data_IF_488227392984
#
_entry.id   IF_488227392984
#
_cell.length_a   1.000
_cell.length_b   1.000
_cell.length_c   1.000
_cell.angle_alpha   90.00
_cell.angle_beta   90.00
_cell.angle_gamma   90.00
#
_symmetry.space_group_name_H-M   'P 1'
#
loop_
_entity.id
_entity.type
_entity.pdbx_description
1 polymer ?
#
# COMPACT_ATOMS: atom_id res chain seq x y z
N UNK A 1 -13.70 -9.76 -9.74
CA UNK A 1 -13.35 -10.39 -11.06
C UNK A 1 -12.16 -8.88 -11.77
N UNK A 2 -13.19 -7.80 -12.10
CA UNK A 2 -12.64 -6.69 -12.54
C UNK A 2 -11.21 -6.55 -12.05
N UNK A 3 -10.93 -5.92 -10.37
CA UNK A 3 -9.87 -6.26 -9.84
C UNK A 3 -8.63 -7.28 -10.50
N UNK A 4 -8.89 -8.31 -10.29
CA UNK A 4 -7.67 -9.25 -10.56
C UNK A 4 -7.35 -8.88 -11.89
N UNK A 5 -8.22 -9.02 -12.82
CA UNK A 5 -7.83 -8.62 -14.62
C UNK A 5 -6.99 -7.32 -14.41
N UNK A 6 -7.09 -6.73 -13.88
CA UNK A 6 -6.25 -5.00 -13.44
C UNK A 6 -5.03 -5.56 -12.73
N UNK A 7 -4.88 -6.32 -11.80
CA UNK A 7 -3.65 -6.61 -11.12
C UNK A 7 -2.82 -7.64 -11.86
N UNK A 8 -3.51 -8.66 -13.03
CA UNK A 8 -2.45 -9.20 -14.24
C UNK A 8 -2.05 -8.59 -14.88
N UNK A 9 -2.53 -7.56 -15.61
CA UNK A 9 -1.95 -6.73 -16.31
C UNK A 9 -1.19 -5.47 -16.33
N UNK A 10 -1.15 -5.52 -14.92
CA UNK A 10 -0.30 -4.48 -14.15
C UNK A 10 0.87 -5.42 -14.33
N UNK A 11 1.16 -7.03 -13.88
CA UNK A 11 2.00 -7.54 -13.48
C UNK A 11 2.80 -7.97 -14.85
N UNK A 12 1.90 -8.29 -15.73
CA UNK A 12 2.57 -8.56 -17.08
C UNK A 12 3.03 -7.48 -17.61
N UNK A 13 2.67 -5.68 -17.50
CA UNK A 13 3.55 -4.69 -17.91
C UNK A 13 4.81 -4.40 -17.21
N UNK A 14 5.11 -4.54 -15.63
CA UNK A 14 6.11 -4.63 -14.95
C UNK A 14 7.00 -5.43 -15.83
N UNK A 15 6.48 -6.66 -15.81
CA UNK A 15 7.37 -7.87 -16.24
C UNK A 15 8.41 -7.55 -17.99
N UNK A 16 7.22 -7.12 -18.88
CA UNK A 16 7.38 -6.24 -19.74
C UNK A 16 8.44 -5.17 -19.83
N UNK A 17 8.69 -4.39 -18.89
CA UNK A 17 9.66 -3.22 -18.65
C UNK A 17 10.61 -3.91 -17.69
N UNK A 18 10.79 -4.52 -17.22
CA UNK A 18 11.87 -5.27 -16.51
C UNK A 18 12.62 -5.92 -17.87
N UNK A 19 11.91 -6.89 -18.90
CA UNK A 19 12.97 -7.31 -19.94
C UNK A 19 13.55 -6.19 -20.73
N UNK A 20 12.96 -4.97 -21.48
CA UNK A 20 13.45 -4.05 -21.72
C UNK A 20 14.53 -3.20 -20.91
N UNK A 21 14.39 -3.13 -19.68
CA UNK A 21 15.56 -2.35 -18.75
C UNK A 21 16.75 -3.75 -18.72
N UNK A 22 16.44 -4.63 -18.89
CA UNK A 22 17.88 -5.75 -18.84
C UNK A 22 18.27 -5.63 -20.14
N UNK A 23 17.52 -5.62 -21.51
CA UNK A 23 17.91 -5.62 -22.58
C UNK A 23 19.07 -3.49 -22.67
N UNK A 24 18.33 -2.69 -22.24
CA UNK A 24 18.80 -1.42 -22.18
C UNK A 24 20.43 -1.37 -21.29
N UNK A 25 20.60 -1.95 -20.71
CA UNK A 25 21.48 -1.92 -19.42
C UNK A 25 22.81 -3.24 -20.19
N UNK A 26 22.96 -3.65 -21.30
CA UNK A 26 23.47 -4.70 -22.22
C UNK A 26 24.03 -5.47 -21.25
N UNK A 27 23.40 -5.81 -20.58
CA UNK A 27 23.79 -7.19 -19.44
C UNK A 27 23.42 -8.53 -19.72
N UNK A 28 22.36 -8.68 -20.68
CA UNK A 28 21.84 -10.12 -21.26
C UNK A 28 22.55 -9.84 -23.04
N UNK A 29 23.14 -10.64 -22.84
CA UNK A 29 23.28 -10.81 -24.74
C UNK A 29 22.87 -12.25 -25.88
N UNK A 30 21.91 -12.95 -24.68
CA UNK A 30 21.45 -13.87 -24.86
C UNK A 30 20.02 -13.50 -25.99
N UNK A 31 20.10 -13.45 -27.76
CA UNK A 31 18.57 -13.69 -27.94
C UNK A 31 18.99 -13.34 -29.13
N UNK A 32 19.00 -13.64 -30.46
CA UNK A 32 18.73 -13.00 -31.71
C UNK A 32 17.65 -12.21 -31.67
N UNK A 33 17.75 -11.22 -32.47
CA UNK A 33 16.60 -9.79 -32.34
C UNK A 33 15.39 -10.37 -32.75
N UNK A 34 15.36 -11.81 -33.70
CA UNK A 34 14.34 -12.49 -34.16
C UNK A 34 13.12 -12.91 -32.97
N UNK A 35 13.63 -13.33 -31.70
CA UNK A 35 13.18 -14.32 -30.49
C UNK A 35 13.03 -12.80 -29.62
N UNK A 36 13.27 -11.67 -29.23
CA UNK A 36 12.99 -10.56 -28.95
C UNK A 36 11.64 -10.49 -29.66
N UNK A 37 11.61 -10.01 -30.66
CA UNK A 37 10.52 -9.72 -31.46
C UNK A 37 9.46 -10.76 -31.51
N UNK A 38 9.65 -12.12 -31.37
CA UNK A 38 8.50 -13.19 -31.16
C UNK A 38 7.60 -12.59 -29.50
N UNK A 39 8.71 -12.56 -28.79
CA UNK A 39 7.78 -12.63 -27.05
C UNK A 39 7.80 -11.39 -27.22
N UNK A 40 7.71 -10.43 -27.20
CA UNK A 40 7.00 -8.70 -27.18
C UNK A 40 5.81 -8.90 -28.00
N UNK A 41 6.29 -9.77 -29.16
CA UNK A 41 4.47 -10.10 -30.00
C UNK A 41 3.47 -10.77 -28.88
N UNK A 42 4.13 -11.94 -28.60
CA UNK A 42 3.15 -12.84 -28.10
C UNK A 42 3.00 -12.01 -26.61
N UNK A 43 3.31 -11.51 -25.90
CA UNK A 43 2.74 -10.16 -25.01
C UNK A 43 2.15 -8.81 -25.06
N UNK A 44 2.36 -8.68 -26.37
CA UNK A 44 1.55 -7.55 -27.12
C UNK A 44 -0.29 -8.43 -27.31
N UNK A 45 -0.17 -9.51 -28.26
CA UNK A 45 -1.70 -10.33 -28.26
C UNK A 45 -2.38 -10.36 -27.21
N UNK A 46 -1.40 -11.05 -26.08
CA UNK A 46 -1.96 -11.43 -24.87
C UNK A 46 -3.16 -10.14 -23.88
N UNK A 47 -1.92 -8.97 -23.85
CA UNK A 47 -2.20 -7.93 -23.81
C UNK A 47 -3.48 -7.49 -24.32
N UNK A 48 -4.00 -7.77 -25.99
CA UNK A 48 -5.01 -6.93 -26.46
C UNK A 48 -5.85 -8.13 -26.74
N UNK A 49 -5.91 -9.05 -26.36
CA UNK A 49 -7.15 -10.36 -25.70
C UNK A 49 -7.13 -9.85 -24.78
N UNK A 50 -6.58 -9.40 -23.51
CA UNK A 50 -6.93 -9.19 -21.81
C UNK A 50 -7.97 -7.71 -22.18
N UNK A 51 -7.47 -6.88 -22.74
CA UNK A 51 -8.16 -5.69 -23.51
C UNK A 51 -9.86 -5.93 -23.90
N UNK A 52 -9.26 -6.77 -25.19
CA UNK A 52 -10.92 -7.21 -25.59
C UNK A 52 -11.77 -7.61 -24.62
N UNK A 53 -11.25 -8.64 -23.60
CA UNK A 53 -12.09 -9.62 -22.93
C UNK A 53 -12.93 -8.75 -21.98
N UNK A 54 -12.13 -7.90 -21.50
CA UNK A 54 -12.48 -6.92 -20.60
C UNK A 54 -13.92 -5.75 -21.11
N UNK A 55 -13.35 -5.28 -22.20
CA UNK A 55 -14.47 -4.87 -23.42
C UNK A 55 -15.91 -5.15 -23.36
N UNK A 56 -15.73 -6.60 -23.45
CA UNK A 56 -16.97 -7.50 -23.95
C UNK A 56 -17.59 -7.85 -22.48
N UNK A 57 -16.86 -7.95 -21.51
CA UNK A 57 -17.08 -8.30 -19.85
C UNK A 57 -18.17 -7.17 -19.08
N UNK A 58 -17.32 -5.83 -19.56
CA UNK A 58 -17.84 -4.42 -18.65
C UNK A 58 -19.51 -4.21 -19.33
N UNK A 59 -20.40 -3.96 -18.62
CA UNK A 59 -21.62 -3.84 -18.76
C UNK A 59 -21.93 -1.79 -20.03
N UNK A 60 -21.15 -1.05 -19.31
CA UNK A 60 -20.61 0.06 -20.01
C UNK A 60 -19.66 0.00 -21.04
N UNK A 61 -19.67 -0.09 -22.03
CA UNK A 61 -18.68 -0.59 -23.14
C UNK A 61 -18.11 0.76 -23.69
N UNK A 62 -19.48 1.95 -23.64
CA UNK A 62 -18.62 3.20 -23.87
C UNK A 62 -17.51 4.31 -23.02
N UNK A 63 -18.30 3.94 -22.24
CA UNK A 63 -17.44 4.44 -20.59
C UNK A 63 -15.95 3.85 -20.78
N UNK A 64 -16.07 2.73 -21.08
CA UNK A 64 -14.44 1.79 -20.51
C UNK A 64 -14.19 1.89 -21.92
N UNK A 65 -14.38 2.11 -23.52
CA UNK A 65 -13.34 2.75 -24.31
C UNK A 65 -12.77 3.74 -24.33
N UNK A 66 -13.94 4.99 -24.08
CA UNK A 66 -13.67 6.29 -23.76
C UNK A 66 -12.23 6.65 -22.41
N UNK A 67 -12.51 5.54 -21.69
CA UNK A 67 -11.25 5.66 -20.69
C UNK A 67 -10.11 5.02 -20.89
N UNK A 68 -9.91 3.50 -21.73
CA UNK A 68 -9.03 2.93 -22.01
C UNK A 68 -8.57 3.10 -23.18
N UNK A 69 -8.75 3.76 -24.10
CA UNK A 69 -8.53 4.33 -25.96
C UNK A 69 -6.64 3.95 -25.81
N UNK A 70 -6.21 4.43 -24.30
CA UNK A 70 -4.76 4.54 -24.52
C UNK A 70 -4.27 3.05 -24.54
N UNK A 71 -4.79 2.41 -23.56
CA UNK A 71 -4.10 0.88 -23.01
C UNK A 71 -4.00 0.24 -24.77
N UNK A 72 -5.19 0.30 -25.60
CA UNK A 72 -4.98 -0.28 -26.98
C UNK A 72 -4.04 0.35 -27.78
N UNK A 73 -3.81 1.77 -27.70
CA UNK A 73 -2.76 2.15 -28.83
C UNK A 73 -1.35 2.14 -28.37
N UNK A 74 -1.10 1.66 -26.50
CA UNK A 74 0.07 1.18 -25.94
C UNK A 74 0.04 -0.08 -26.50
N UNK A 75 -0.45 -0.83 -26.51
CA UNK A 75 -0.57 -2.37 -27.27
C UNK A 75 -0.38 -2.58 -28.45
N UNK A 76 0.16 -1.43 -29.20
CA UNK A 76 -0.06 -1.89 -30.71
C UNK A 76 1.79 -1.59 -31.05
N UNK A 77 2.38 -3.00 -31.54
CA UNK A 77 4.00 -3.18 -31.58
C UNK A 77 3.94 -3.16 -33.15
N UNK A 78 3.07 -2.60 -33.61
CA UNK A 78 3.26 -2.17 -35.41
C UNK A 78 4.10 -0.98 -35.40
N UNK A 79 4.70 -0.22 -34.61
CA UNK A 79 5.54 0.87 -34.64
C UNK A 79 6.76 0.54 -34.65
N UNK A 80 7.24 -0.29 -34.38
CA UNK A 80 8.18 -0.92 -34.32
C UNK A 80 9.21 -0.60 -35.93
N UNK A 81 8.92 0.40 -36.81
CA UNK A 81 9.68 0.02 -37.71
C UNK A 81 9.93 1.64 -38.23
N UNK A 82 9.54 2.46 -37.45
CA UNK A 82 9.53 3.87 -37.45
C UNK A 82 10.29 4.48 -36.31
N UNK A 83 11.98 4.59 -36.43
CA UNK A 83 12.83 4.98 -35.34
C UNK A 83 12.51 6.31 -34.71
N UNK A 84 11.54 7.27 -34.91
CA UNK A 84 10.92 8.46 -34.31
C UNK A 84 9.96 7.91 -33.24
N UNK A 85 9.70 7.04 -33.07
CA UNK A 85 8.29 7.06 -31.95
C UNK A 85 8.31 6.37 -30.42
N UNK A 86 10.20 6.71 -30.10
CA UNK A 86 10.13 6.25 -28.84
C UNK A 86 9.49 6.78 -27.71
N UNK A 87 8.56 8.21 -27.89
CA UNK A 87 7.56 8.82 -27.77
C UNK A 87 6.55 7.88 -26.85
N UNK A 88 5.84 6.93 -27.73
CA UNK A 88 4.93 5.77 -27.35
C UNK A 88 5.28 5.08 -26.52
N UNK A 89 6.76 4.85 -25.91
CA UNK A 89 7.41 4.01 -25.12
C UNK A 89 6.56 4.70 -23.78
N UNK A 90 7.31 5.65 -23.38
CA UNK A 90 6.28 6.87 -22.53
C UNK A 90 4.94 6.94 -22.19
N UNK A 91 4.03 6.23 -23.11
CA UNK A 91 2.33 5.97 -23.00
C UNK A 91 2.56 4.95 -22.25
N UNK A 92 3.17 3.90 -21.86
CA UNK A 92 3.44 2.62 -21.15
C UNK A 92 3.60 2.97 -19.94
N UNK A 93 4.35 3.90 -19.42
CA UNK A 93 4.84 5.10 -18.38
C UNK A 93 3.55 5.46 -17.51
N UNK A 94 2.51 5.60 -18.71
CA UNK A 94 1.07 6.70 -18.13
C UNK A 94 0.66 5.45 -17.75
N UNK A 95 0.30 4.36 -18.21
CA UNK A 95 -0.50 3.49 -18.07
C UNK A 95 -0.18 2.69 -16.73
N UNK A 96 1.19 2.86 -16.34
CA UNK A 96 1.43 2.56 -14.52
C UNK A 96 1.61 3.72 -13.88
N UNK A 97 1.21 4.70 -14.46
CA UNK A 97 0.61 5.65 -13.68
C UNK A 97 -0.59 6.21 -13.17
N UNK A 98 -1.31 5.48 -14.16
CA UNK A 98 -2.76 5.62 -14.02
C UNK A 98 -3.40 3.98 -13.16
N UNK A 99 -2.31 3.13 -13.23
CA UNK A 99 -2.76 1.87 -12.60
C UNK A 99 -2.19 2.02 -10.88
N UNK A 100 -0.88 2.86 -10.62
CA UNK A 100 -0.81 3.60 -9.32
C UNK A 100 -1.68 4.75 -8.85
N UNK A 101 -2.09 5.54 -9.80
CA UNK A 101 -3.17 6.31 -9.49
C UNK A 101 -4.63 5.28 -8.96
N UNK A 102 -4.85 4.39 -9.71
CA UNK A 102 -6.41 3.79 -9.35
C UNK A 102 -6.09 2.85 -7.73
N UNK A 103 -5.24 2.53 -7.73
CA UNK A 103 -4.45 1.59 -6.31
C UNK A 103 -4.23 2.57 -5.70
N UNK A 104 -3.88 3.63 -5.82
CA UNK A 104 -3.94 4.76 -4.42
C UNK A 104 -4.68 5.27 -4.40
N UNK A 105 -6.23 5.44 -5.10
CA UNK A 105 -7.56 5.88 -5.03
C UNK A 105 -8.22 4.71 -4.25
N UNK A 106 -7.60 3.70 -4.08
CA UNK A 106 -8.75 2.41 -3.96
C UNK A 106 -7.43 2.10 -2.41
N UNK A 107 -6.46 2.71 -1.97
CA UNK A 107 -5.73 2.44 -1.15
C UNK A 107 -5.72 4.44 -0.21
N UNK A 108 -6.69 5.17 -1.03
CA UNK A 108 -7.31 6.29 0.28
C UNK A 108 -7.54 6.23 1.36
N UNK A 109 -8.80 5.28 1.71
CA UNK A 109 -8.80 4.88 3.31
C UNK A 109 -8.22 4.45 4.08
N UNK A 110 -6.45 4.11 3.54
CA UNK A 110 -5.82 3.55 4.27
C UNK A 110 -5.20 5.32 4.55
N UNK A 111 -4.99 6.03 4.18
CA UNK A 111 -4.31 7.59 4.91
C UNK A 111 -4.76 8.03 5.88
N UNK A 112 -6.14 7.44 5.83
CA UNK A 112 -6.97 8.23 7.38
C UNK A 112 -6.25 7.04 8.42
N UNK A 113 -6.11 5.72 8.35
CA UNK A 113 -5.72 4.81 9.16
C UNK A 113 -4.31 4.55 10.04
N UNK A 114 -3.17 5.23 8.97
CA UNK A 114 -1.81 5.35 9.37
C UNK A 114 -2.43 6.76 10.24
N UNK A 115 -2.11 6.11 11.61
CA UNK A 115 -1.08 7.31 12.74
C UNK A 115 0.11 7.53 12.63
N UNK A 116 0.07 8.80 11.44
CA UNK A 116 1.07 9.24 10.90
C UNK A 116 2.08 9.95 12.03
N UNK A 117 1.66 10.29 13.41
CA UNK A 117 2.14 10.32 14.76
C UNK A 117 3.05 9.25 14.91
N UNK A 118 2.89 8.66 15.23
CA UNK A 118 3.53 7.13 15.86
C UNK A 118 4.54 6.69 14.59
N UNK A 119 4.27 6.74 13.72
CA UNK A 119 5.52 6.74 12.71
C UNK A 119 6.25 7.61 12.60
N UNK A 120 5.92 8.43 12.90
CA UNK A 120 7.09 10.35 12.56
C UNK A 120 8.04 10.26 13.83
N UNK A 121 6.93 9.90 15.00
CA UNK A 121 8.14 9.93 16.27
C UNK A 121 9.07 8.62 16.34
N UNK A 122 8.48 7.50 15.74
CA UNK A 122 10.02 6.60 15.62
C UNK A 122 10.60 6.61 14.66
N UNK A 123 10.71 7.33 13.30
CA UNK A 123 11.42 7.81 12.55
C UNK A 123 12.57 8.61 13.04
N UNK A 124 12.05 9.97 14.34
CA UNK A 124 12.64 10.89 14.50
C UNK A 124 13.63 9.79 15.53
N UNK A 125 12.98 9.13 16.41
CA UNK A 125 13.42 8.44 17.12
C UNK A 125 15.18 7.41 16.92
N UNK A 126 14.51 6.62 15.45
CA UNK A 126 15.33 5.51 15.29
C UNK A 126 16.88 6.42 14.82
N UNK A 127 16.48 7.77 13.77
CA UNK A 127 17.38 8.52 13.33
C UNK A 127 18.24 9.11 14.47
N UNK A 128 17.62 9.45 15.51
CA UNK A 128 18.67 10.15 16.38
C UNK A 128 20.16 8.87 17.27
N UNK A 129 18.55 7.60 17.55
CA UNK A 129 19.42 6.60 17.60
C UNK A 129 20.54 6.14 16.92
N UNK A 130 20.82 5.61 15.48
CA UNK A 130 21.35 5.42 14.53
C UNK A 130 22.70 6.73 14.67
N UNK A 131 22.60 7.58 14.85
CA UNK A 131 23.56 8.77 15.21
C UNK A 131 23.86 8.34 16.14
N UNK A 132 23.54 8.61 17.26
CA UNK A 132 24.13 8.69 18.76
C UNK A 132 24.88 7.03 18.77
N UNK A 133 24.44 5.73 17.96
CA UNK A 133 25.25 4.57 17.62
C UNK A 133 26.68 5.08 16.81
N UNK A 134 26.76 5.99 16.02
CA UNK A 134 27.73 6.37 15.04
C UNK A 134 28.43 6.87 16.21
N UNK A 135 28.30 8.18 16.09
CA UNK A 135 29.08 8.91 17.23
C UNK A 135 29.71 7.92 17.92
N UNK A 136 29.17 7.01 19.34
CA UNK A 136 29.96 6.52 20.01
C UNK A 136 30.63 5.43 19.42
N UNK A 137 30.12 4.84 18.60
CA UNK A 137 31.26 3.14 17.97
C UNK A 137 32.53 4.09 17.50
N UNK A 138 32.03 4.77 16.69
CA UNK A 138 33.60 6.11 15.90
C UNK A 138 34.50 6.30 17.59
N UNK A 139 33.88 6.68 18.51
CA UNK A 139 35.05 7.09 19.31
C UNK A 139 35.57 5.94 20.29
N UNK A 140 34.74 4.75 20.45
CA UNK A 140 35.22 3.40 20.88
C UNK A 140 36.04 2.54 19.71
N UNK A 141 36.23 2.86 19.10
CA UNK A 141 36.65 1.98 17.68
C UNK A 141 37.71 3.00 16.99
N UNK A 142 38.58 3.60 17.89
CA UNK A 142 39.26 4.35 16.91
C UNK A 142 40.60 4.12 16.39
N UNK A 143 40.68 2.83 17.39
CA UNK A 143 42.09 2.14 16.53
C UNK A 143 42.02 1.34 15.61
N UNK A 144 40.75 1.13 15.06
CA UNK A 144 39.70 0.15 13.84
C UNK A 144 39.19 0.99 13.11
N UNK A 145 40.65 0.53 11.64
CA UNK A 145 40.49 0.97 10.44
C UNK A 145 39.70 1.02 10.05
N UNK A 146 38.44 0.63 9.98
CA UNK A 146 37.08 -0.02 9.40
C UNK A 146 35.94 1.23 9.50
N UNK A 147 36.21 1.76 10.84
CA UNK A 147 34.72 2.49 11.87
C UNK A 147 35.68 3.49 12.42
N UNK A 148 36.94 3.99 11.78
CA UNK A 148 37.04 5.67 12.28
C UNK A 148 36.72 6.86 11.71
N UNK A 149 36.20 6.81 10.25
CA UNK A 149 35.16 8.08 9.87
C UNK A 149 33.65 7.92 10.63
N UNK A 150 33.52 9.06 10.23
CA UNK A 150 32.03 9.14 10.87
C UNK A 150 31.38 8.78 9.78
N UNK A 151 31.23 8.55 8.18
CA UNK A 151 30.48 8.00 7.42
C UNK A 151 30.93 6.20 7.28
N UNK A 152 32.01 5.57 8.09
CA UNK A 152 32.04 4.36 8.34
C UNK A 152 31.07 3.63 9.49
N UNK A 153 31.02 4.40 10.59
CA UNK A 153 30.46 4.02 11.33
C UNK A 153 29.02 4.38 11.76
N UNK A 154 28.12 5.51 10.14
CA UNK A 154 27.31 5.58 10.53
C UNK A 154 26.29 4.72 9.56
N UNK A 155 27.26 4.20 8.40
CA UNK A 155 26.88 2.82 7.24
C UNK A 155 26.65 1.96 8.03
N UNK A 156 27.50 1.10 8.84
CA UNK A 156 27.34 0.15 10.17
C UNK A 156 26.46 0.49 11.01
N UNK A 157 25.99 1.31 11.29
CA UNK A 157 25.08 2.13 12.25
C UNK A 157 23.33 1.51 11.59
N UNK A 158 23.15 2.19 10.46
CA UNK A 158 22.35 1.55 9.17
C UNK A 158 22.34 0.49 8.82
N UNK A 159 23.17 -0.09 8.53
CA UNK A 159 23.31 -1.59 8.48
C UNK A 159 22.87 -2.73 9.68
N UNK A 160 23.38 -2.50 10.59
CA UNK A 160 23.19 -3.20 11.85
C UNK A 160 21.66 -2.68 12.19
N UNK A 161 21.38 -1.96 12.10
CA UNK A 161 19.74 -1.04 12.69
C UNK A 161 18.67 -1.76 11.68
N UNK A 162 18.65 -2.12 10.88
CA UNK A 162 18.27 -2.41 9.82
C UNK A 162 18.22 -4.14 9.74
N UNK A 163 19.40 -4.79 10.34
CA UNK A 163 19.25 -6.21 10.40
C UNK A 163 19.67 -7.06 8.92
N UNK A 164 20.36 -5.98 8.43
CA UNK A 164 20.80 -6.63 6.87
C UNK A 164 22.00 -6.79 7.45
N UNK A 165 22.79 -6.57 8.53
CA UNK A 165 23.75 -6.97 8.79
C UNK A 165 25.27 -8.18 7.40
N UNK A 166 25.72 -6.64 6.54
CA UNK A 166 26.59 -7.22 5.74
C UNK A 166 28.15 -8.43 6.15
N UNK A 167 28.64 -7.26 7.85
CA UNK A 167 29.45 -7.89 8.01
C UNK A 167 30.88 -7.56 7.98
N UNK A 168 30.68 -6.56 6.90
CA UNK A 168 32.15 -5.87 6.06
C UNK A 168 33.20 -5.14 6.92
N UNK A 169 32.08 -4.06 8.63
CA UNK A 169 32.51 -3.72 9.26
C UNK A 169 31.67 -3.66 10.80
N UNK A 170 32.70 -4.41 11.27
CA UNK A 170 32.34 -4.57 13.01
C UNK A 170 33.08 -4.24 14.14
N UNK A 171 32.36 -3.77 15.19
CA UNK A 171 33.13 -3.11 16.62
C UNK A 171 34.27 -4.38 17.11
N UNK A 172 35.22 -4.04 17.38
CA UNK A 172 36.07 -5.08 17.94
C UNK A 172 36.44 -5.14 19.62
N UNK A 173 36.26 -3.72 19.62
CA UNK A 173 36.14 -3.56 21.71
C UNK A 173 34.81 -3.74 21.97
N UNK A 174 35.10 -4.24 23.25
CA UNK A 174 33.50 -4.56 24.41
C UNK A 174 33.14 -3.74 24.06
N UNK A 175 33.60 -2.54 24.58
CA UNK A 175 32.88 -1.46 24.89
C UNK A 175 31.84 -1.12 23.36
N UNK A 176 32.53 -1.10 22.10
CA UNK A 176 31.58 -1.46 20.58
C UNK A 176 31.15 -2.20 20.61
N UNK A 177 31.25 -3.07 21.20
CA UNK A 177 30.38 -4.45 21.25
C UNK A 177 28.94 -4.48 22.07
N UNK A 178 28.99 -4.04 22.98
CA UNK A 178 27.97 -2.96 24.32
C UNK A 178 26.79 -2.36 23.14
N UNK A 179 27.56 -1.64 22.39
CA UNK A 179 26.65 -0.32 21.34
C UNK A 179 25.92 -1.24 20.75
N UNK A 180 26.74 -2.34 20.33
CA UNK A 180 26.05 -3.09 18.68
C UNK A 180 24.77 -3.82 19.15
N UNK A 181 24.89 -4.12 20.38
CA UNK A 181 23.96 -4.99 21.03
C UNK A 181 22.66 -4.22 21.26
N UNK A 182 22.89 -2.81 22.18
CA UNK A 182 21.35 -1.96 21.88
C UNK A 182 21.05 -2.06 20.81
N UNK A 183 21.86 -1.67 19.47
CA UNK A 183 21.29 -0.82 18.65
C UNK A 183 20.61 -1.86 18.02
N UNK A 184 21.01 -3.18 18.10
CA UNK A 184 20.15 -4.44 17.47
C UNK A 184 19.01 -4.53 18.19
N UNK A 185 18.73 -4.40 19.37
CA UNK A 185 17.36 -4.38 20.37
C UNK A 185 16.40 -3.16 20.04
N UNK A 186 17.12 -2.41 19.09
CA UNK A 186 16.07 -1.37 19.12
C UNK A 186 16.14 -1.23 17.57
N UNK A 187 17.20 -1.38 16.79
CA UNK A 187 16.74 -1.81 15.39
C UNK A 187 15.51 -2.71 15.56
N UNK A 188 15.33 -3.73 15.91
CA UNK A 188 13.85 -5.18 16.27
C UNK A 188 13.06 -4.28 16.74
N UNK A 189 12.82 -3.40 16.99
CA UNK A 189 11.92 -2.62 17.84
C UNK A 189 11.15 -1.96 16.91
N UNK A 190 12.46 -0.66 16.13
CA UNK A 190 11.74 0.06 14.80
C UNK A 190 10.85 -0.93 14.16
N UNK A 191 11.45 -1.96 13.28
CA UNK A 191 10.46 -2.65 12.60
C UNK A 191 9.56 -3.82 13.13
N UNK A 192 9.27 -3.60 14.20
CA UNK A 192 8.00 -4.11 14.88
C UNK A 192 7.05 -3.22 14.99
N UNK A 193 7.38 -1.60 15.18
CA UNK A 193 6.86 -0.86 15.52
C UNK A 193 6.14 -0.17 13.70
N UNK A 194 7.10 -0.16 12.94
CA UNK A 194 6.34 -0.62 11.46
C UNK A 194 5.61 -1.36 11.21
N UNK A 195 5.48 -2.57 11.37
CA UNK A 195 4.44 -3.98 11.10
C UNK A 195 3.24 -3.84 11.95
N UNK A 196 3.43 -3.18 13.56
CA UNK A 196 2.29 -2.93 14.10
C UNK A 196 1.50 -1.77 13.81
N UNK A 197 2.50 -0.93 13.36
CA UNK A 197 1.37 0.38 12.24
C UNK A 197 0.37 -0.18 11.26
N UNK A 198 1.57 -0.92 10.11
CA UNK A 198 1.39 -1.60 9.02
C UNK A 198 -0.30 -2.75 9.23
N UNK A 199 -0.13 -3.37 10.33
CA UNK A 199 -1.29 -4.42 10.94
C UNK A 199 -2.55 -3.41 11.71
N UNK A 200 -2.26 -2.46 12.04
CA UNK A 200 -3.00 -1.34 13.09
C UNK A 200 -3.90 -0.77 11.56
N UNK A 201 -3.15 -0.34 10.18
CA UNK A 201 -3.58 0.38 9.47
C UNK A 201 -4.76 -0.68 8.56
N UNK A 202 -4.05 -1.92 8.48
CA UNK A 202 -5.62 -3.06 7.83
C UNK A 202 -6.50 -3.37 8.85
N UNK A 203 -6.69 -3.62 10.10
CA UNK A 203 -7.57 -3.69 10.99
C UNK A 203 -8.40 -2.20 11.52
N UNK A 204 -7.63 -1.35 11.43
CA UNK A 204 -8.42 0.24 11.89
C UNK A 204 -9.91 -0.07 10.67
N UNK A 205 -9.67 -0.21 9.33
CA UNK A 205 -10.55 -0.47 8.22
C UNK A 205 -11.51 -1.29 8.32
N UNK A 206 -11.31 -2.33 9.12
CA UNK A 206 -12.54 -3.57 9.34
C UNK A 206 -13.17 -3.04 10.47
N UNK A 207 -12.65 -2.60 11.75
CA UNK A 207 -12.62 -2.34 12.94
C UNK A 207 -14.26 -1.00 12.91
N UNK A 208 -13.82 0.13 11.90
CA UNK A 208 -14.78 1.06 11.71
C UNK A 208 -15.84 0.68 10.87
N UNK A 209 -16.52 0.00 10.07
CA UNK A 209 -16.97 -0.43 9.21
C UNK A 209 -17.80 -1.52 10.54
N UNK A 210 -17.44 -2.45 10.76
CA UNK A 210 -18.08 -3.36 11.96
C UNK A 210 -18.95 -2.40 13.28
N UNK A 211 -17.95 -1.57 13.70
CA UNK A 211 -18.54 -1.03 14.98
C UNK A 211 -19.86 -0.11 14.54
N UNK A 212 -19.56 0.77 13.39
CA UNK A 212 -20.26 1.55 12.65
C UNK A 212 -21.63 0.68 12.26
N UNK A 213 -21.58 -0.36 11.86
CA UNK A 213 -23.02 -1.00 11.55
C UNK A 213 -23.94 -1.72 12.68
N UNK A 214 -22.65 -2.13 13.81
CA UNK A 214 -23.12 -2.39 14.82
C UNK A 214 -23.90 -1.00 16.12
N UNK A 215 -23.41 0.23 15.83
CA UNK A 215 -23.95 1.15 16.99
C UNK A 215 -25.24 1.61 15.57
N UNK A 216 -25.50 2.00 14.92
CA UNK A 216 -26.54 1.95 13.53
C UNK A 216 -27.80 0.91 14.05
N UNK A 217 -27.58 -0.54 13.80
CA UNK A 217 -28.97 -1.50 14.40
C UNK A 217 -28.64 -0.98 15.82
N UNK A 218 -28.01 -0.88 16.74
CA UNK A 218 -28.70 -0.67 18.18
C UNK A 218 -29.19 1.02 17.97
N UNK A 219 -29.10 1.98 17.44
CA UNK A 219 -29.72 2.67 17.29
C UNK A 219 -31.03 2.26 16.54
N UNK A 220 -31.30 1.78 15.94
CA UNK A 220 -32.76 1.48 14.97
C UNK A 220 -33.50 0.38 16.07
N UNK A 221 -32.33 -0.41 16.88
CA UNK A 221 -33.46 -1.01 17.73
C UNK A 221 -33.87 -0.11 19.00
N UNK A 222 -33.31 0.66 19.47
CA UNK A 222 -33.40 1.43 20.34
C UNK A 222 -34.49 1.85 19.82
N UNK A 223 -34.67 2.72 18.70
CA UNK A 223 -36.16 3.57 18.19
C UNK A 223 -37.58 2.60 18.16
N UNK A 224 -37.08 1.21 17.49
CA UNK A 224 -38.46 0.87 17.35
C UNK A 224 -38.99 0.08 18.62
N UNK A 225 -38.23 -0.08 20.00
CA UNK A 225 -38.50 -0.10 21.02
C UNK A 225 -39.37 0.95 21.49
N UNK A 226 -39.00 2.27 21.62
CA UNK A 226 -39.67 3.59 21.73
C UNK A 226 -40.91 3.54 21.02
N UNK A 227 -41.12 3.35 20.26
CA UNK A 227 -42.37 3.40 19.15
C UNK A 227 -43.28 2.46 19.27
N UNK A 228 -42.75 1.10 20.14
CA UNK A 228 -43.78 0.05 20.40
C UNK A 228 -44.29 0.71 21.90
N UNK A 229 -43.25 1.08 22.92
CA UNK A 229 -43.76 1.43 24.10
C UNK A 229 -44.72 3.12 23.72
N UNK A 230 -44.39 3.43 23.20
CA UNK A 230 -45.58 4.78 22.51
C UNK A 230 -47.15 4.35 21.91
N UNK A 231 -46.77 3.07 20.96
CA UNK A 231 -48.24 2.36 20.60
C UNK A 231 -48.90 1.89 21.46
N UNK A 232 -48.30 1.57 22.85
CA UNK A 232 -48.62 1.19 24.34
C UNK A 232 -49.24 1.87 25.03
N UNK A 233 -48.72 2.85 25.28
CA UNK A 233 -49.24 4.03 26.21
C UNK A 233 -50.13 4.64 25.36
N UNK A 234 -50.38 4.75 23.99
CA UNK A 234 -51.28 5.65 23.34
C UNK A 234 -52.59 4.25 22.98
N UNK A 235 -52.36 2.75 23.39
CA UNK A 235 -53.75 1.60 23.36
C UNK A 235 -54.29 1.61 25.01
N UNK A 236 -53.05 2.19 26.18
CA UNK A 236 -53.78 1.55 27.64
C UNK A 236 -53.96 2.95 28.20
N UNK A 237 -54.72 3.91 27.01
CA UNK A 237 -55.68 5.11 27.66
C UNK A 237 -56.86 4.60 26.80
N UNK A 238 -57.52 3.86 27.78
CA UNK A 238 -58.94 3.89 27.24
C UNK A 238 -59.50 3.72 28.69
N UNK A 239 -59.85 4.84 29.31
CA UNK A 239 -60.79 5.03 30.28
C UNK A 239 -60.32 6.01 30.98
N UNK A 240 -60.67 7.98 30.79
CA UNK A 240 -60.92 9.09 31.47
C UNK A 240 -62.25 9.56 31.15
N UNK A 241 -63.30 8.63 30.32
CA UNK A 241 -64.51 8.83 29.54
C UNK A 241 -66.11 8.10 30.54
N UNK A 242 -65.75 7.84 31.42
CA UNK A 242 -67.33 6.54 32.13
C UNK A 242 -66.94 6.89 33.87
N UNK A 243 -67.01 7.98 34.27
CA UNK A 243 -67.30 8.59 35.54
C UNK A 243 -68.64 9.47 35.20
N UNK A 244 -69.86 8.97 35.37
CA UNK A 244 -71.26 9.40 35.79
C UNK A 244 -71.38 10.76 36.37
N UNK A 245 -72.14 11.67 35.56
CA UNK A 245 -73.26 11.71 35.62
C UNK A 245 -74.16 11.42 37.14
N UNK A 246 -74.65 12.85 37.23
CA UNK A 246 -76.06 12.38 38.02
C UNK A 246 -75.97 12.62 39.53
N UNK A 247 -76.40 13.70 40.17
CA UNK A 247 -77.10 14.16 41.58
C UNK A 247 -76.92 15.87 41.39
N UNK A 248 -78.03 16.51 40.91
CA UNK A 248 -79.08 17.24 41.35
C UNK A 248 -80.40 16.64 41.82
N UNK A 249 -81.17 17.16 42.68
CA UNK A 249 -81.48 18.78 43.19
C UNK A 249 -80.98 19.64 44.41
#
# INVERSE_FOLDING_TARGET
MIRTTVIVGNIATIIALILLYLEYSGRIEFWDQTTYLWVDTVLCLFMIAEWFILLWLVDDRRAYLKARWIDLLASLPLLLIARPLRIIRLLRVLRLLRGIALVRRAMRPWEAAIDMTILKTAAIAATIVILCASLLVMDLERENSDLNTFGEALWWSVVTSTTVGYGDRVPLTPAGQFVAVLLMILGIGLFGTLAATLTSALTAGRSTEVSNEEVLAEVTRLREQIERLERRLSRDDPDETSGESGHEP
#
